data_IF_293779487516
#
_entry.id   IF_293779487516
#
_cell.length_a   1.000
_cell.length_b   1.000
_cell.length_c   1.000
_cell.angle_alpha   90.00
_cell.angle_beta   90.00
_cell.angle_gamma   90.00
#
_symmetry.space_group_name_H-M   'P 1'
#
loop_
_entity.id
_entity.type
_entity.pdbx_description
1 polymer ?
#
# COMPACT_ATOMS: atom_id res chain seq x y z
N UNK A 1 -18.66 1.96 13.14
CA UNK A 1 -17.66 2.15 11.74
C UNK A 1 -16.76 2.57 12.41
N UNK A 2 -15.40 2.03 11.91
CA UNK A 2 -14.12 2.44 11.90
C UNK A 2 -13.36 2.61 10.58
N UNK A 3 -12.61 4.01 10.59
CA UNK A 3 -11.73 4.38 9.30
C UNK A 3 -10.62 3.60 9.10
N UNK A 4 -10.29 2.39 9.97
CA UNK A 4 -8.77 1.97 9.70
C UNK A 4 -8.47 1.02 7.99
N UNK A 5 -7.23 1.91 7.61
CA UNK A 5 -7.09 1.21 6.30
C UNK A 5 -6.30 0.11 6.36
N UNK A 6 -6.88 -0.47 5.85
CA UNK A 6 -6.57 -1.96 5.75
C UNK A 6 -6.32 -2.56 4.55
N UNK A 7 -5.25 -3.73 4.02
CA UNK A 7 -4.91 -4.38 2.81
C UNK A 7 -5.79 -5.83 3.41
N UNK A 8 -4.83 -6.36 2.03
CA UNK A 8 -5.45 -7.94 1.56
C UNK A 8 -4.43 -8.65 2.24
N UNK A 9 -3.22 -7.95 2.45
CA UNK A 9 -2.01 -9.01 2.59
C UNK A 9 -2.24 -8.54 4.91
N UNK A 10 -2.72 -7.53 5.14
CA UNK A 10 -2.80 -7.19 6.27
C UNK A 10 -3.54 -9.10 7.67
N UNK A 11 -4.58 -9.13 6.48
CA UNK A 11 -4.86 -10.62 6.97
C UNK A 11 -4.29 -11.45 7.24
N UNK A 12 -3.06 -12.21 7.03
CA UNK A 12 -2.17 -13.33 7.73
C UNK A 12 -1.77 -12.91 9.05
N UNK A 13 -0.93 -11.73 9.45
CA UNK A 13 -0.90 -11.56 10.42
C UNK A 13 -1.55 -10.75 11.24
N UNK A 14 -2.90 -10.59 11.08
CA UNK A 14 -3.86 -10.63 11.88
C UNK A 14 -4.49 -11.85 12.39
N UNK A 15 -4.64 -12.88 11.60
CA UNK A 15 -4.77 -14.27 11.88
C UNK A 15 -3.91 -15.14 12.85
N UNK A 16 -2.76 -15.01 12.61
CA UNK A 16 -1.67 -15.36 13.57
C UNK A 16 -2.01 -14.61 14.93
N UNK A 17 -1.62 -13.47 14.85
CA UNK A 17 -2.13 -12.56 16.07
C UNK A 17 -3.65 -13.19 17.02
N UNK A 18 -4.46 -13.03 16.32
CA UNK A 18 -5.59 -13.67 17.02
C UNK A 18 -5.76 -15.14 17.44
N UNK A 19 -4.89 -16.35 16.82
CA UNK A 19 -5.23 -17.20 17.03
C UNK A 19 -4.18 -17.33 18.02
N UNK A 20 -3.37 -16.64 18.95
CA UNK A 20 -2.13 -16.51 19.54
C UNK A 20 -0.68 -16.65 19.18
N UNK A 21 -0.59 -17.25 17.96
CA UNK A 21 0.98 -17.79 17.07
C UNK A 21 1.85 -16.06 17.32
N UNK A 22 2.83 -15.94 18.57
CA UNK A 22 3.22 -14.87 18.18
C UNK A 22 4.73 -14.55 17.51
N UNK A 23 4.87 -15.98 17.01
CA UNK A 23 5.99 -16.12 16.08
C UNK A 23 5.57 -16.83 14.77
N UNK A 24 4.84 -15.67 13.58
CA UNK A 24 5.07 -16.14 12.53
C UNK A 24 6.15 -17.01 12.40
N UNK A 25 6.04 -18.38 12.01
CA UNK A 25 6.76 -19.64 12.41
C UNK A 25 8.72 -18.58 11.03
N UNK A 26 9.81 -18.56 11.51
CA UNK A 26 10.59 -17.98 10.93
C UNK A 26 10.59 -19.38 9.60
N UNK A 27 10.36 -20.65 10.12
CA UNK A 27 10.50 -21.49 8.70
C UNK A 27 9.65 -21.29 7.55
N UNK A 28 8.86 -20.39 7.14
CA UNK A 28 7.74 -19.93 6.26
C UNK A 28 8.47 -18.69 5.71
N UNK A 29 9.46 -17.88 6.30
CA UNK A 29 10.15 -16.75 5.86
C UNK A 29 10.84 -17.85 4.67
N UNK A 30 10.74 -16.70 2.98
CA UNK A 30 11.82 -17.36 2.29
C UNK A 30 13.19 -16.88 2.90
N UNK A 31 14.42 -17.38 2.86
CA UNK A 31 15.67 -17.27 3.66
C UNK A 31 16.62 -16.76 2.57
N UNK A 32 16.10 -16.31 1.57
CA UNK A 32 16.65 -15.55 0.38
C UNK A 32 16.04 -13.97 0.34
N UNK A 33 15.01 -13.55 1.45
CA UNK A 33 14.51 -12.21 1.59
C UNK A 33 15.27 -11.81 2.95
N UNK A 34 16.19 -10.52 2.42
CA UNK A 34 16.22 -9.67 3.81
C UNK A 34 15.34 -8.89 3.91
N UNK A 35 15.20 -9.10 4.96
CA UNK A 35 14.45 -7.97 5.94
C UNK A 35 13.30 -8.74 6.64
N UNK A 36 12.02 -7.82 7.19
CA UNK A 36 11.00 -8.18 7.72
C UNK A 36 10.03 -8.53 6.36
N UNK A 37 9.66 -10.44 6.60
CA UNK A 37 9.08 -10.69 4.95
C UNK A 37 7.23 -10.65 4.91
N UNK A 38 7.23 -9.82 5.75
CA UNK A 38 6.06 -9.37 5.69
C UNK A 38 5.30 -7.78 5.63
N UNK A 39 4.69 -7.68 4.24
CA UNK A 39 4.33 -6.23 4.10
C UNK A 39 3.12 -5.64 5.18
N UNK A 40 2.37 -6.65 5.21
CA UNK A 40 0.93 -6.43 6.34
C UNK A 40 1.27 -5.98 7.48
N UNK A 41 0.57 -5.28 8.49
CA UNK A 41 0.13 -4.79 9.76
C UNK A 41 -1.08 -5.53 10.09
N UNK A 42 -0.79 -6.59 11.08
CA UNK A 42 -1.89 -6.98 12.07
C UNK A 42 -2.95 -5.89 12.58
N UNK A 43 -4.30 -6.08 12.07
CA UNK A 43 -5.03 -5.35 12.43
C UNK A 43 -6.24 -6.16 13.36
N UNK A 44 -5.68 -6.98 14.04
CA UNK A 44 -6.03 -7.33 15.41
C UNK A 44 -6.35 -6.64 16.83
N UNK A 45 -5.74 -5.72 17.08
CA UNK A 45 -6.31 -4.70 18.11
C UNK A 45 -7.22 -3.63 17.67
N UNK A 46 -7.69 -3.24 16.80
CA UNK A 46 -8.98 -3.01 15.60
C UNK A 46 -9.95 -3.52 16.38
N UNK A 47 -10.39 -4.78 15.55
CA UNK A 47 -11.08 -6.21 15.76
C UNK A 47 -11.12 -6.24 17.67
N UNK A 48 -9.90 -6.40 18.20
CA UNK A 48 -10.29 -6.61 19.71
C UNK A 48 -11.31 -5.39 20.41
N UNK A 49 -11.20 -3.80 19.84
CA UNK A 49 -11.79 -2.64 20.36
C UNK A 49 -10.64 -1.67 21.02
N UNK A 50 -9.30 -2.24 20.84
CA UNK A 50 -7.96 -1.57 21.30
C UNK A 50 -7.44 -0.64 20.13
N UNK A 51 -8.32 0.02 19.35
CA UNK A 51 -7.80 0.94 18.61
C UNK A 51 -6.71 2.01 18.43
N UNK A 52 -6.64 2.39 19.60
CA UNK A 52 -5.52 3.28 20.06
C UNK A 52 -4.48 2.87 19.62
N UNK A 53 -4.05 1.34 19.63
CA UNK A 53 -3.09 0.73 19.96
C UNK A 53 -2.99 0.29 18.20
N UNK A 54 -3.50 0.56 17.43
CA UNK A 54 -3.76 -0.26 16.20
C UNK A 54 -2.52 0.97 15.50
N UNK A 55 -1.22 -0.35 15.01
CA UNK A 55 -0.40 0.82 14.05
C UNK A 55 -0.81 1.04 12.84
N UNK A 56 -1.02 1.64 11.58
CA UNK A 56 -1.17 1.82 10.71
C UNK A 56 0.37 2.11 9.46
N UNK A 57 -0.06 1.87 7.92
CA UNK A 57 0.42 1.77 7.27
C UNK A 57 0.98 3.24 7.08
N UNK A 58 2.42 3.84 6.97
CA UNK A 58 2.89 4.80 6.15
C UNK A 58 2.34 5.30 4.65
N UNK A 59 2.19 4.52 4.08
CA UNK A 59 1.73 4.31 2.75
C UNK A 59 1.11 2.75 2.05
N UNK A 60 0.13 2.58 2.16
CA UNK A 60 0.22 1.57 0.57
C UNK A 60 0.38 1.79 -0.80
N UNK A 61 0.90 0.23 -1.40
CA UNK A 61 1.56 0.34 -2.58
C UNK A 61 0.87 -0.91 -3.61
N UNK A 62 0.42 -1.06 -4.70
CA UNK A 62 0.06 -2.06 -5.47
C UNK A 62 0.46 -1.51 -6.95
N UNK A 63 0.93 -2.67 -7.85
CA UNK A 63 0.59 -2.69 -8.86
C UNK A 63 -0.12 -4.01 -9.25
N UNK A 64 -0.24 -3.81 -10.93
CA UNK A 64 -1.29 -4.62 -11.84
C UNK A 64 -1.66 -4.38 -12.74
N UNK A 65 -0.80 -5.75 -13.20
CA UNK A 65 0.06 -5.36 -14.71
C UNK A 65 -0.86 -6.03 -15.94
N UNK A 66 -2.07 -6.64 -15.65
CA UNK A 66 -3.14 -6.81 -16.64
C UNK A 66 -3.93 -4.96 -17.38
N UNK A 67 -3.64 -3.86 -16.68
CA UNK A 67 -3.93 -3.03 -17.21
C UNK A 67 -2.80 -1.97 -17.00
N UNK A 68 -1.52 -2.24 -16.41
CA UNK A 68 -0.53 -1.22 -17.11
C UNK A 68 -1.11 -0.20 -15.93
N UNK A 69 -0.93 -0.51 -14.56
CA UNK A 69 -1.22 0.27 -13.31
C UNK A 69 -0.57 -0.04 -12.20
N UNK A 70 -0.06 1.74 -11.89
CA UNK A 70 0.27 1.29 -10.26
C UNK A 70 -0.23 2.62 -9.64
N UNK A 71 -0.61 1.90 -8.44
CA UNK A 71 -1.32 2.94 -7.39
C UNK A 71 -0.47 2.98 -6.13
N UNK A 72 -0.53 4.29 -5.27
CA UNK A 72 0.35 4.47 -4.39
C UNK A 72 -1.32 5.32 -3.35
N UNK A 73 -0.82 4.83 -1.97
CA UNK A 73 -1.72 5.83 -1.15
C UNK A 73 -1.41 6.01 0.40
N UNK A 74 -1.19 7.27 0.56
CA UNK A 74 -0.82 8.28 1.95
C UNK A 74 -1.89 8.80 2.41
N UNK A 75 -2.33 8.21 3.55
CA UNK A 75 -3.28 9.04 4.17
C UNK A 75 -4.53 9.66 2.98
N UNK A 76 -4.77 10.41 2.95
CA UNK A 76 -6.00 11.11 2.11
C UNK A 76 -6.00 10.95 0.90
N UNK A 77 -4.54 10.82 0.62
CA UNK A 77 -4.02 11.13 -0.71
C UNK A 77 -3.95 10.02 -2.13
N UNK A 78 -4.32 9.72 -2.89
CA UNK A 78 -4.13 8.70 -3.79
C UNK A 78 -3.67 8.70 -5.06
N UNK A 79 -2.36 8.44 -5.39
CA UNK A 79 -1.82 8.56 -6.57
C UNK A 79 -1.98 7.43 -7.77
N UNK A 80 -2.45 7.07 -8.65
CA UNK A 80 -2.46 6.41 -9.51
C UNK A 80 -1.93 6.49 -10.59
N UNK A 81 -0.97 5.55 -11.08
CA UNK A 81 -0.63 5.67 -12.45
C UNK A 81 -0.84 4.89 -13.48
N UNK A 82 -1.12 5.38 -15.03
CA UNK A 82 -2.04 4.42 -15.74
C UNK A 82 -1.07 4.50 -16.56
N UNK A 83 -0.62 3.39 -17.44
CA UNK A 83 0.60 3.54 -18.90
C UNK A 83 2.07 4.99 -18.55
N UNK A 84 2.02 4.52 -17.25
CA UNK A 84 3.27 5.75 -17.18
C UNK A 84 3.10 7.54 -16.91
N UNK A 85 1.32 7.67 -16.82
CA UNK A 85 0.64 8.94 -16.50
C UNK A 85 0.26 9.12 -14.89
N UNK A 86 0.57 9.21 -14.18
CA UNK A 86 0.04 9.75 -12.97
C UNK A 86 -0.78 11.08 -12.87
N UNK A 87 -1.98 10.14 -11.62
CA UNK A 87 -3.40 11.16 -11.52
C UNK A 87 -3.22 11.02 -9.67
N UNK A 88 -3.77 12.09 -9.68
CA UNK A 88 -3.61 12.28 -8.16
C UNK A 88 -4.47 12.81 -7.60
N UNK A 89 -5.54 12.10 -6.42
CA UNK A 89 -6.57 12.07 -5.83
C UNK A 89 -6.73 12.30 -4.58
N UNK A 90 -7.79 13.48 -3.97
CA UNK A 90 -7.96 13.64 -2.54
C UNK A 90 -9.17 12.59 -1.74
N UNK A 91 -9.22 11.30 -1.64
CA UNK A 91 -10.32 10.84 -1.20
C UNK A 91 -10.96 11.04 -0.30
N UNK A 92 -10.24 12.28 0.56
CA UNK A 92 -11.59 12.73 1.95
C UNK A 92 -12.36 13.81 1.39
N UNK A 93 -12.26 14.46 -0.39
CA UNK A 93 -12.93 14.84 -0.39
C UNK A 93 -13.80 14.32 -1.59
N UNK A 94 -12.98 13.48 -2.86
CA UNK A 94 -13.56 12.80 -3.70
C UNK A 94 -13.25 11.48 -3.64
N UNK A 95 -13.88 10.71 -3.37
CA UNK A 95 -14.04 9.11 -3.28
C UNK A 95 -14.50 8.47 -4.50
N UNK A 96 -14.81 9.42 -5.91
CA UNK A 96 -15.23 8.72 -6.83
C UNK A 96 -14.08 9.14 -7.84
N UNK A 97 -12.88 9.72 -7.45
CA UNK A 97 -11.67 9.63 -7.92
C UNK A 97 -12.08 10.51 -9.51
N UNK A 98 -13.17 12.07 -9.45
CA UNK A 98 -13.46 12.16 -10.48
C UNK A 98 -12.52 13.27 -11.01
N UNK A 99 -11.90 14.05 -10.20
CA UNK A 99 -11.40 15.04 -10.43
C UNK A 99 -9.77 14.71 -10.04
N UNK A 100 -8.69 14.72 -10.89
CA UNK A 100 -7.33 14.95 -10.76
C UNK A 100 -6.44 16.11 -10.67
N UNK A 101 -5.79 16.07 -9.38
CA UNK A 101 -5.46 17.28 -8.86
C UNK A 101 -3.66 17.58 -8.88
N UNK A 102 -3.27 16.21 -9.85
CA UNK A 102 -1.58 16.05 -10.26
C UNK A 102 -1.46 17.26 -10.54
N UNK A 103 -1.63 18.02 -11.57
CA UNK A 103 -1.35 19.17 -11.97
C UNK A 103 -1.23 20.38 -10.80
N UNK A 104 -2.01 20.49 -9.83
CA UNK A 104 -2.14 21.38 -8.66
C UNK A 104 -1.34 21.07 -7.74
N UNK A 105 -1.05 19.63 -7.62
CA UNK A 105 0.12 19.71 -6.41
C UNK A 105 1.10 18.42 -6.78
N UNK A 106 1.88 18.90 -7.33
CA UNK A 106 3.07 18.24 -8.15
C UNK A 106 4.21 17.91 -7.52
N UNK A 107 3.98 18.69 -5.80
CA UNK A 107 5.23 18.06 -4.68
C UNK A 107 4.53 16.98 -4.17
N UNK A 108 3.00 16.85 -4.10
CA UNK A 108 3.08 15.67 -3.27
C UNK A 108 2.93 14.23 -4.58
N UNK A 109 2.76 14.80 -5.49
CA UNK A 109 3.14 13.67 -6.81
C UNK A 109 4.49 13.48 -6.86
N UNK A 110 5.66 14.18 -6.98
CA UNK A 110 6.79 13.80 -6.68
C UNK A 110 6.77 12.92 -5.65
N UNK A 111 6.50 12.80 -4.07
CA UNK A 111 6.64 12.06 -2.59
C UNK A 111 5.99 11.12 -3.06
N UNK A 112 4.88 10.72 -3.61
CA UNK A 112 4.30 9.46 -3.47
C UNK A 112 5.07 8.62 -4.92
N UNK A 113 5.64 9.43 -6.47
CA UNK A 113 6.36 8.35 -7.17
C UNK A 113 7.64 8.21 -6.68
N UNK A 114 8.09 8.36 -5.68
CA UNK A 114 9.34 8.10 -4.95
C UNK A 114 9.47 7.24 -4.27
N UNK A 115 7.92 6.94 -3.77
CA UNK A 115 7.35 5.65 -2.68
C UNK A 115 7.61 4.17 -4.11
N UNK A 116 6.88 4.70 -5.38
CA UNK A 116 6.93 4.02 -6.65
C UNK A 116 8.37 3.61 -7.09
N UNK A 117 8.88 4.00 -6.96
CA UNK A 117 10.70 3.76 -7.55
C UNK A 117 11.03 2.82 -6.60
N UNK A 118 10.98 3.20 -5.00
CA UNK A 118 11.46 2.45 -4.08
C UNK A 118 10.76 1.18 -3.29
N UNK A 119 9.16 0.92 -4.30
CA UNK A 119 8.72 -0.51 -3.72
C UNK A 119 8.87 -1.27 -4.98
N UNK A 120 9.11 -0.52 -6.26
CA UNK A 120 9.16 -1.81 -7.40
C UNK A 120 9.84 -2.51 -7.44
N UNK A 121 9.58 -4.30 -7.75
CA UNK A 121 10.49 -4.61 -8.30
C UNK A 121 10.60 -4.84 -9.71
N UNK A 122 11.20 -4.69 -10.60
CA UNK A 122 11.29 -5.39 -11.86
C UNK A 122 11.22 -6.98 -11.65
N UNK A 123 9.91 -7.29 -13.06
CA UNK A 123 9.89 -8.30 -13.23
C UNK A 123 9.77 -8.56 -15.03
N UNK A 124 10.39 -9.53 -15.06
CA UNK A 124 9.37 -10.03 -17.13
C UNK A 124 8.15 -10.72 -16.88
N UNK A 125 7.95 -11.00 -16.15
CA UNK A 125 6.07 -11.55 -16.40
C UNK A 125 5.58 -10.33 -16.18
N UNK A 126 5.71 -9.61 -15.03
CA UNK A 126 4.87 -8.60 -14.37
C UNK A 126 5.14 -7.16 -14.56
N UNK A 127 5.07 -7.03 -15.72
CA UNK A 127 5.70 -5.69 -16.33
C UNK A 127 4.93 -4.53 -15.93
N UNK A 128 5.40 -2.99 -15.22
CA UNK A 128 4.20 -2.39 -15.34
C UNK A 128 5.09 -0.54 -16.05
N UNK A 129 4.99 0.40 -16.48
CA UNK A 129 5.07 1.35 -17.00
C UNK A 129 5.76 2.14 -15.41
N UNK A 130 6.83 2.47 -15.04
CA UNK A 130 7.14 3.34 -14.00
C UNK A 130 6.69 5.44 -15.38
N UNK A 131 6.62 6.24 -13.99
CA UNK A 131 5.98 7.51 -14.64
C UNK A 131 7.44 7.99 -14.84
N UNK A 132 7.72 8.82 -15.81
CA UNK A 132 8.89 10.00 -15.92
C UNK A 132 8.28 10.65 -15.30
N UNK A 133 9.86 11.25 -14.63
CA UNK A 133 9.08 12.44 -14.01
C UNK A 133 11.27 13.08 -13.84
#
# INVERSE_FOLDING_TARGET
>A
VNDHQLVFYDLLPTFCDLLGDQGFPETYLNPDLEGDCFDGISFASTLLGEDKRQPQHDYLYWEFHETDQIAVRMGEWKLVVRQGKPELYNLAQDIHEDHDLAARYPDQVRRMVAIIYREHRPSELFRVTLPEF
#
